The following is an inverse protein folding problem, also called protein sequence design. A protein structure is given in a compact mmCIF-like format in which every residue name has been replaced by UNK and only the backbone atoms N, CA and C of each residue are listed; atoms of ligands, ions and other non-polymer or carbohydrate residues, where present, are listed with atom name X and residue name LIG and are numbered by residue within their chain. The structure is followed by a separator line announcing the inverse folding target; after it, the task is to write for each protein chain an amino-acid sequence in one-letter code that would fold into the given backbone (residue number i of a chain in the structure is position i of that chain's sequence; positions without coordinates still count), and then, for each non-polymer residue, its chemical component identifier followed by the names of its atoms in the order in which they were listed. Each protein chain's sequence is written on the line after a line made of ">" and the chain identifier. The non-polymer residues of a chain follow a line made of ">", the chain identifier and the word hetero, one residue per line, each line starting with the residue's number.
data_IF_475396040008
#
_entry.id   IF_475396040008
#
_cell.length_a   1.000
_cell.length_b   1.000
_cell.length_c   1.000
_cell.angle_alpha   90.00
_cell.angle_beta   90.00
_cell.angle_gamma   90.00
#
_symmetry.space_group_name_H-M   'P 1'
#
loop_
_entity.id
_entity.type
_entity.pdbx_description
1 polymer ?
#
# COMPACT_ATOMS: atom_id res chain seq x y z
N UNK A 1 -2.27 7.21 6.95
CA UNK A 1 -4.23 6.58 6.61
C UNK A 1 -3.90 5.67 7.26
N UNK A 2 -5.27 4.83 7.32
CA UNK A 2 -5.28 3.68 8.00
C UNK A 2 -5.46 2.48 6.76
N UNK A 3 -5.48 1.63 7.21
CA UNK A 3 -6.10 0.11 6.19
C UNK A 3 -6.23 -1.01 6.55
N UNK A 4 -7.84 -1.46 6.54
CA UNK A 4 -8.48 -2.30 7.18
C UNK A 4 -8.53 -3.54 6.39
N UNK A 5 -7.59 -4.93 6.57
CA UNK A 5 -7.68 -5.78 6.06
C UNK A 5 -9.19 -6.29 6.19
N UNK A 6 -9.94 -6.68 5.79
CA UNK A 6 -11.21 -7.48 6.29
C UNK A 6 -11.45 -9.04 6.23
N UNK A 7 -12.27 -9.93 6.92
CA UNK A 7 -12.49 -11.35 6.28
C UNK A 7 -12.62 -11.27 5.17
N UNK A 8 -13.27 -10.57 4.40
CA UNK A 8 -13.99 -10.45 2.96
C UNK A 8 -12.65 -10.24 2.14
N UNK A 9 -11.98 -9.28 2.52
CA UNK A 9 -10.56 -9.44 1.58
C UNK A 9 -9.15 -10.48 1.67
N UNK A 10 -9.48 -10.77 2.91
CA UNK A 10 -8.60 -12.46 3.27
C UNK A 10 -9.31 -13.62 1.97
N UNK A 11 -10.45 -13.84 1.99
CA UNK A 11 -11.14 -14.66 1.67
C UNK A 11 -11.43 -14.35 0.22
N UNK A 12 -11.59 -13.38 -0.42
CA UNK A 12 -11.21 -13.11 -1.96
C UNK A 12 -9.36 -12.83 -2.55
N UNK A 13 -9.21 -12.50 -1.52
CA UNK A 13 -7.70 -12.72 -2.09
C UNK A 13 -7.00 -13.93 -3.02
N UNK A 14 -5.81 -13.31 -4.08
CA UNK A 14 -5.67 -14.33 -4.33
C UNK A 14 -4.03 -14.59 -4.00
N UNK A 15 -3.34 -15.96 -3.38
CA UNK A 15 -1.56 -15.89 -3.71
C UNK A 15 -1.18 -15.53 -4.69
N UNK A 16 -0.10 -14.87 -3.89
CA UNK A 16 1.12 -14.45 -4.93
C UNK A 16 0.75 -13.47 -5.81
N UNK A 17 -0.66 -13.04 -5.75
CA UNK A 17 -0.64 -11.55 -6.22
C UNK A 17 -0.65 -10.47 -6.11
N UNK A 18 0.52 -9.41 -6.54
CA UNK A 18 0.90 -7.80 -6.07
C UNK A 18 -0.41 -7.40 -6.28
N UNK A 19 -2.04 -7.80 -6.95
CA UNK A 19 -2.72 -6.33 -7.17
C UNK A 19 -4.31 -7.11 -6.26
N UNK A 20 -3.97 -8.36 -6.47
CA UNK A 20 -5.52 -9.41 -5.84
C UNK A 20 -5.13 -9.71 -4.26
N UNK A 21 -3.81 -9.64 -3.84
CA UNK A 21 -4.10 -10.19 -2.63
C UNK A 21 -4.55 -9.26 -1.49
N UNK A 22 -5.06 -9.96 -0.13
CA UNK A 22 -5.85 -9.54 0.46
C UNK A 22 -5.57 -7.94 1.09
N UNK A 23 -4.61 -7.07 0.77
CA UNK A 23 -3.90 -5.94 0.90
C UNK A 23 -4.44 -5.27 0.03
N UNK A 24 -4.47 -5.94 -1.27
CA UNK A 24 -5.04 -5.18 -2.61
C UNK A 24 -6.25 -4.92 -2.61
N UNK A 25 -6.72 -5.72 -2.29
CA UNK A 25 -7.98 -5.41 -1.74
C UNK A 25 -8.59 -4.15 -1.23
N UNK A 26 -8.33 -4.41 0.00
CA UNK A 26 -8.13 -3.47 1.63
C UNK A 26 -7.75 -2.07 0.55
N UNK A 27 -6.45 -2.25 0.00
CA UNK A 27 -6.20 -0.99 -0.69
C UNK A 27 -7.42 -0.22 -1.59
N UNK A 28 -7.71 -0.95 -2.53
CA UNK A 28 -9.11 -0.33 -3.51
C UNK A 28 -9.79 0.48 -2.58
N UNK A 29 -10.21 -0.39 -1.96
CA UNK A 29 -11.19 0.45 -0.79
C UNK A 29 -11.24 1.72 -0.24
N UNK A 30 -9.74 1.87 0.18
CA UNK A 30 -9.56 2.33 0.80
C UNK A 30 -8.68 3.77 0.05
N UNK A 31 -8.38 3.31 -0.90
CA UNK A 31 -7.70 4.50 -2.26
C UNK A 31 -8.41 4.28 -3.76
N UNK A 32 -9.63 4.06 -3.80
CA UNK A 32 -10.42 4.07 -5.01
C UNK A 32 -10.11 5.17 -5.85
N UNK A 33 -9.31 4.44 -6.71
CA UNK A 33 -8.47 4.90 -8.50
C UNK A 33 -7.57 5.16 -8.48
N UNK A 34 -6.84 4.62 -7.51
CA UNK A 34 -5.55 5.05 -7.35
C UNK A 34 -4.61 3.80 -7.73
N UNK A 35 -3.06 3.93 -8.61
CA UNK A 35 -2.87 2.65 -8.99
C UNK A 35 -1.32 1.95 -8.22
N UNK A 36 -1.46 1.07 -7.58
CA UNK A 36 -0.61 0.52 -6.59
C UNK A 36 -0.07 -0.98 -7.01
N UNK A 37 1.05 -1.08 -6.47
CA UNK A 37 1.49 -2.85 -5.92
C UNK A 37 2.01 -3.10 -4.95
N UNK A 38 1.54 -4.62 -4.87
CA UNK A 38 1.71 -4.78 -2.86
C UNK A 38 3.11 -6.12 -3.19
N UNK A 39 4.15 -5.30 -2.71
CA UNK A 39 4.91 -6.15 -2.25
C UNK A 39 5.45 -7.06 -1.07
N UNK A 40 6.33 -7.91 -0.73
CA UNK A 40 6.57 -8.34 0.65
C UNK A 40 7.29 -7.67 1.88
N UNK A 41 7.78 -6.07 1.59
CA UNK A 41 7.96 -5.18 2.31
C UNK A 41 7.69 -4.01 2.09
N UNK A 42 7.11 -3.82 1.07
CA UNK A 42 6.65 -2.20 0.93
C UNK A 42 5.40 -2.55 -0.16
N UNK A 43 4.23 -1.16 -0.33
CA UNK A 43 3.31 -0.59 -0.89
C UNK A 43 3.96 0.01 -1.82
N UNK A 44 4.02 -0.31 -3.18
CA UNK A 44 4.67 0.88 -4.57
C UNK A 44 3.31 1.42 -4.82
N UNK A 45 2.91 2.45 -4.98
CA UNK A 45 1.41 3.68 -4.86
C UNK A 45 2.26 4.39 -6.23
N UNK A 46 1.09 4.31 -7.54
CA UNK A 46 1.35 5.57 -8.57
C UNK A 46 1.10 7.11 -8.04
N UNK A 47 2.23 7.89 -8.47
CA UNK A 47 2.04 9.19 -8.24
C UNK A 47 2.25 9.94 -10.02
N UNK A 48 1.46 10.44 -10.32
CA UNK A 48 1.38 10.54 -11.93
C UNK A 48 2.46 9.26 -12.64
N UNK A 49 3.75 9.87 -13.03
CA UNK A 49 5.09 9.32 -13.58
C UNK A 49 5.33 8.39 -12.74
N UNK A 50 5.21 8.55 -11.76
CA UNK A 50 6.32 7.83 -10.81
C UNK A 50 5.70 6.67 -9.82
N UNK A 51 7.00 5.85 -8.92
CA UNK A 51 6.29 4.43 -8.09
C UNK A 51 6.74 5.02 -6.91
N UNK A 52 5.93 5.39 -5.79
CA UNK A 52 6.52 6.23 -4.63
C UNK A 52 6.64 4.57 -3.83
N UNK A 53 7.20 4.34 -3.22
CA UNK A 53 7.39 3.02 -1.99
C UNK A 53 7.39 3.40 -0.99
N UNK A 54 6.05 2.95 -0.26
CA UNK A 54 5.58 3.30 1.04
C UNK A 54 6.27 1.71 2.28
N UNK A 55 7.16 1.77 2.98
CA UNK A 55 7.46 0.44 3.80
C UNK A 55 6.51 0.11 5.06
N UNK A 56 6.17 -1.59 4.85
CA UNK A 56 5.22 -2.14 5.64
C UNK A 56 5.74 -2.14 7.00
N UNK A 57 4.60 -1.95 7.97
CA UNK A 57 5.28 -2.95 9.18
C UNK A 57 5.80 -4.20 9.28
N UNK A 58 6.56 -4.53 10.10
CA UNK A 58 6.77 -6.13 10.05
C UNK A 58 5.74 -7.11 10.52
N UNK A 59 5.09 -6.94 10.97
CA UNK A 59 3.97 -7.92 11.10
C UNK A 59 3.13 -7.93 9.65
N UNK A 60 2.83 -6.82 9.06
CA UNK A 60 1.86 -7.02 7.77
C UNK A 60 2.73 -7.61 6.24
N UNK A 61 3.87 -7.43 6.62
CA UNK A 61 4.94 -8.77 6.18
C UNK A 61 4.68 -10.06 6.64
N UNK A 62 5.09 -10.03 7.96
CA UNK A 62 4.34 -11.48 8.12
C UNK A 62 2.87 -12.22 8.11
N UNK A 63 2.11 -11.40 8.24
CA UNK A 63 0.19 -11.81 7.38
C UNK A 63 0.94 -11.74 6.12
N UNK A 64 1.37 -11.32 5.06
CA UNK A 64 1.53 -11.50 3.56
C UNK A 64 2.39 -12.72 3.37
N UNK A 65 3.39 -13.30 4.03
CA UNK A 65 4.33 -14.46 3.93
C UNK A 65 3.41 -15.59 4.43
N UNK A 66 2.08 -15.63 5.38
CA UNK A 66 1.42 -16.59 6.29
C UNK A 66 0.52 -16.60 5.02
N UNK A 67 -0.45 -15.81 4.32
CA UNK A 67 -0.96 -15.67 3.42
C UNK A 67 -0.56 -16.72 2.46
N UNK A 68 0.69 -15.89 1.77
CA UNK A 68 1.05 -16.40 0.68
C UNK A 68 1.48 -18.04 0.75
N UNK A 69 1.90 -17.95 2.49
CA UNK A 69 2.07 -19.74 2.45
C UNK A 69 0.90 -20.80 2.27
N UNK A 70 -0.35 -20.43 2.26
CA UNK A 70 -1.37 -20.88 2.48
C UNK A 70 -1.81 -21.30 4.04
N UNK A 71 -1.24 -20.18 4.66
CA UNK A 71 -1.95 -20.23 6.32
C UNK A 71 -2.84 -19.42 6.69
N UNK A 72 -4.16 -20.23 7.24
CA UNK A 72 -4.83 -19.35 7.69
C UNK A 72 -4.45 -17.90 8.76
N UNK A 73 -4.57 -16.83 8.00
CA UNK A 73 -4.27 -15.55 8.58
C UNK A 73 -5.79 -14.93 9.14
N UNK A 74 -5.73 -14.22 10.49
CA UNK A 74 -6.98 -13.42 10.54
C UNK A 74 -6.55 -11.70 10.32
N UNK A 75 -8.04 -10.77 10.06
CA UNK A 75 -7.98 -9.85 9.68
C UNK A 75 -7.19 -9.01 10.14
N UNK A 76 -6.31 -7.77 9.81
CA UNK A 76 -5.88 -7.05 10.12
C UNK A 76 -5.84 -5.40 9.99
N UNK A 77 -5.30 -4.44 10.91
CA UNK A 77 -5.46 -3.28 10.55
C UNK A 77 -3.74 -2.72 10.70
N UNK A 78 -3.25 -1.59 9.99
CA UNK A 78 -2.22 -0.76 10.02
C UNK A 78 -2.49 0.33 9.55
N UNK A 79 -1.47 1.22 9.76
CA UNK A 79 -1.50 2.56 9.47
C UNK A 79 -0.15 2.77 8.18
N UNK A 80 -0.60 3.26 7.08
CA UNK A 80 0.31 2.91 5.95
C UNK A 80 0.57 5.21 5.88
N UNK A 81 1.87 5.69 6.24
CA UNK A 81 2.00 6.79 5.91
C UNK A 81 2.30 7.42 4.69
N UNK A 82 0.97 7.22 4.23
CA UNK A 82 0.79 7.62 2.57
C UNK A 82 0.78 9.61 2.42
N UNK A 83 1.23 10.48 2.00
CA UNK A 83 1.42 11.22 1.68
C UNK A 83 0.60 11.74 0.32
N UNK A 84 -0.92 11.49 0.55
CA UNK A 84 -1.85 12.06 -0.28
C UNK A 84 -2.00 13.57 -1.24
N UNK A 85 -1.00 14.19 -0.54
CA UNK A 85 -1.56 15.96 -0.38
C UNK A 85 0.22 16.61 -1.29
N UNK A 86 0.52 15.28 -1.70
CA UNK A 86 1.52 15.76 -2.98
C UNK A 86 0.98 16.41 -4.43
N UNK A 87 0.99 17.80 -4.18
CA UNK A 87 1.18 18.81 -5.18
C UNK A 87 2.32 18.51 -6.11
N UNK A 88 2.27 18.30 -6.82
CA UNK A 88 3.42 18.39 -8.21
C UNK A 88 3.31 19.73 -8.90
N UNK A 89 3.08 20.98 -7.99
CA UNK A 89 3.47 22.04 -8.63
C UNK A 89 4.49 22.39 -8.98
N UNK A 90 5.10 22.17 -10.26
CA UNK A 90 6.57 22.51 -10.33
C UNK A 90 7.01 23.44 -10.22
N UNK A 91 6.09 24.96 -9.78
CA UNK A 91 6.11 26.29 -9.40
C UNK A 91 6.34 26.11 -7.58
N UNK A 92 6.13 25.22 -6.96
CA UNK A 92 6.16 25.41 -5.63
C UNK A 92 7.79 24.99 -4.90
N UNK A 93 9.02 25.13 -5.91
CA UNK A 93 10.18 25.04 -5.61
C UNK A 93 10.59 26.19 -4.33
N UNK A 94 10.86 25.84 -3.02
CA UNK A 94 11.63 26.98 -2.52
C UNK A 94 12.74 27.54 -2.87
N UNK A 95 12.71 28.86 -3.29
CA UNK A 95 13.25 29.60 -3.94
C UNK A 95 14.98 29.88 -3.12
N UNK A 96 15.68 28.81 -4.04
CA UNK A 96 17.33 28.74 -4.03
C UNK A 96 17.81 30.06 -3.56
N UNK A 97 18.45 29.94 -2.03
CA UNK A 97 18.95 31.44 -1.82
C UNK A 97 20.14 31.17 -2.40
N UNK A 98 20.46 31.60 -3.69
CA UNK A 98 21.88 32.29 -4.13
C UNK A 98 22.49 32.63 -3.04
N UNK A 99 23.71 32.08 -2.51
CA UNK A 99 24.82 32.96 -1.70
C UNK A 99 25.67 33.10 -2.78
#
# INVERSE_FOLDING_TARGET
>A
MKIVVSADHVRAGEIGSCLDCPIGHALRDALPGVEFEVGTIAIHIRHDAEWIAYPLPWYVTRFIQAFDASVDVAPIEFDLPIDLDFDPDPNNTPATVAA
#
